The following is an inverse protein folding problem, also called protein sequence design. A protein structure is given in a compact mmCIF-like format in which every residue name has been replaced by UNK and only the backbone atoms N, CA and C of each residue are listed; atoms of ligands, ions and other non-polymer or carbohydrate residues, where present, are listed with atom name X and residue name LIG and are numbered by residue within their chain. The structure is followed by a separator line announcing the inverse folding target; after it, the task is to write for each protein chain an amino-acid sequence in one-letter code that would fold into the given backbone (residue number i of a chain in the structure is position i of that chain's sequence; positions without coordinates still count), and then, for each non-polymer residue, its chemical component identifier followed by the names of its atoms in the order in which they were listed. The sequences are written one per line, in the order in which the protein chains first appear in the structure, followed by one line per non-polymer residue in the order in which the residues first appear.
data_IF_898381358074
#
_entry.id   IF_898381358074
#
_cell.length_a   1.000
_cell.length_b   1.000
_cell.length_c   1.000
_cell.angle_alpha   90.00
_cell.angle_beta   90.00
_cell.angle_gamma   90.00
#
_symmetry.space_group_name_H-M   'P 1'
#
loop_
_entity.id
_entity.type
_entity.pdbx_description
1 polymer ?
#
# COMPACT_ATOMS: atom_id res chain seq x y z
N UNK A 1 -11.58 22.05 18.81
CA UNK A 1 -10.16 21.98 19.05
C UNK A 1 -9.65 22.37 17.91
N UNK A 2 -8.23 22.80 17.81
CA UNK A 2 -7.35 22.98 17.01
C UNK A 2 -6.44 21.55 16.23
N UNK A 3 -6.42 21.53 15.48
CA UNK A 3 -5.79 20.42 14.81
C UNK A 3 -4.08 20.44 15.21
N UNK A 4 -3.68 19.10 16.15
CA UNK A 4 -2.41 19.10 16.47
C UNK A 4 -1.55 17.90 15.70
N UNK A 5 -1.86 17.07 15.35
CA UNK A 5 -1.71 15.60 14.40
C UNK A 5 -2.61 15.55 13.60
N UNK A 6 -1.29 15.39 12.63
CA UNK A 6 -2.02 14.85 10.88
C UNK A 6 -1.34 13.32 10.83
N UNK A 7 -2.20 12.66 11.01
CA UNK A 7 -2.19 10.90 10.37
C UNK A 7 -2.04 10.86 8.94
N UNK A 8 -0.85 9.99 8.25
CA UNK A 8 -0.75 10.02 6.89
C UNK A 8 -0.91 8.54 6.50
N UNK A 9 -1.69 8.26 5.60
CA UNK A 9 -1.28 7.01 4.79
C UNK A 9 -0.53 6.75 4.59
N UNK A 10 0.69 5.77 4.02
CA UNK A 10 1.62 5.81 2.99
C UNK A 10 1.54 5.49 1.61
N UNK A 11 0.87 4.20 1.07
CA UNK A 11 0.65 3.75 -0.50
C UNK A 11 -0.22 4.46 -1.37
N UNK A 12 -0.25 5.20 -2.34
CA UNK A 12 -1.21 6.12 -3.05
C UNK A 12 -1.33 7.27 -2.13
N UNK A 13 -0.67 7.57 -0.93
CA UNK A 13 -0.97 9.14 -0.32
C UNK A 13 0.06 10.04 -0.72
N UNK A 14 1.23 9.07 0.32
CA UNK A 14 2.92 9.90 0.16
C UNK A 14 3.66 9.31 -1.41
N UNK A 15 4.01 7.71 -1.02
CA UNK A 15 4.17 6.80 -2.08
C UNK A 15 2.98 6.93 -3.23
N UNK A 16 3.63 6.69 -4.63
CA UNK A 16 2.87 6.01 -5.79
C UNK A 16 3.24 4.86 -5.83
N UNK A 17 2.66 3.97 -4.97
CA UNK A 17 2.90 2.59 -5.25
C UNK A 17 2.25 2.53 -6.40
N UNK A 18 1.12 2.81 -7.15
CA UNK A 18 0.03 2.09 -8.38
C UNK A 18 1.09 2.29 -9.21
N UNK A 19 1.90 3.64 -9.97
CA UNK A 19 3.01 3.39 -10.68
C UNK A 19 4.37 2.13 -10.59
N UNK A 20 4.70 2.11 -9.16
CA UNK A 20 5.83 1.59 -8.61
C UNK A 20 5.24 -0.23 -9.54
N UNK A 21 4.39 -0.76 -9.17
CA UNK A 21 4.00 -1.93 -9.74
C UNK A 21 3.38 -1.49 -11.06
N UNK A 22 2.69 -0.78 -11.52
CA UNK A 22 2.72 -0.76 -12.83
C UNK A 22 4.18 -1.00 -13.43
N UNK A 23 5.17 0.19 -13.04
CA UNK A 23 6.59 0.17 -13.64
C UNK A 23 7.05 -1.49 -13.96
N UNK A 24 7.00 -2.08 -12.49
CA UNK A 24 7.62 -3.38 -12.30
C UNK A 24 7.01 -4.78 -13.49
N UNK A 25 5.71 -4.51 -13.28
CA UNK A 25 5.35 -5.20 -14.77
C UNK A 25 4.97 -5.36 -15.86
N UNK A 26 5.17 -4.00 -16.28
CA UNK A 26 5.66 -3.21 -17.39
C UNK A 26 7.22 -4.01 -17.92
N UNK A 27 8.12 -3.20 -16.93
CA UNK A 27 9.48 -3.89 -16.92
C UNK A 27 9.53 -5.74 -17.42
N UNK A 28 8.63 -6.22 -16.26
CA UNK A 28 8.95 -7.60 -16.36
C UNK A 28 8.31 -8.12 -17.72
N UNK A 29 7.21 -7.86 -18.11
CA UNK A 29 6.38 -8.46 -19.26
C UNK A 29 7.23 -8.32 -20.67
N UNK A 30 7.50 -6.99 -20.90
CA UNK A 30 8.70 -6.33 -21.79
C UNK A 30 9.75 -7.29 -21.63
N UNK A 31 10.16 -7.96 -20.80
CA UNK A 31 11.48 -8.77 -20.77
C UNK A 31 10.91 -10.07 -21.78
N UNK A 32 9.79 -10.14 -20.67
CA UNK A 32 9.26 -11.63 -21.38
C UNK A 32 8.82 -12.01 -23.16
N UNK A 33 8.77 -10.71 -23.63
CA UNK A 33 8.55 -10.67 -25.02
C UNK A 33 9.73 -10.40 -25.68
N UNK A 34 10.86 -10.27 -24.71
CA UNK A 34 12.76 -11.11 -25.64
C UNK A 34 12.97 -11.99 -25.83
N UNK A 35 11.85 -12.73 -25.03
CA UNK A 35 12.55 -14.56 -24.37
C UNK A 35 11.24 -15.11 -25.86
N UNK A 36 10.36 -14.77 -25.42
CA UNK A 36 8.91 -15.52 -26.09
C UNK A 36 8.29 -14.42 -27.13
N UNK A 37 7.64 -14.87 -27.91
CA UNK A 37 6.68 -13.71 -28.74
C UNK A 37 5.65 -13.49 -27.91
N UNK A 38 5.30 -13.10 -26.90
CA UNK A 38 4.21 -12.61 -25.82
C UNK A 38 3.80 -11.61 -26.27
N UNK A 39 3.00 -10.86 -26.01
CA UNK A 39 2.11 -9.54 -26.04
C UNK A 39 2.42 -8.84 -24.65
N UNK A 40 2.78 -8.23 -23.92
CA UNK A 40 3.59 -7.74 -22.71
C UNK A 40 2.16 -7.46 -22.01
N UNK A 41 1.08 -6.30 -22.60
CA UNK A 41 -0.22 -6.07 -22.20
C UNK A 41 -1.31 -7.45 -21.45
N UNK A 42 -0.95 -8.47 -22.08
CA UNK A 42 -1.71 -9.74 -22.35
C UNK A 42 -1.11 -10.20 -21.06
N UNK A 43 -0.01 -10.55 -21.34
CA UNK A 43 0.88 -11.16 -20.38
C UNK A 43 0.03 -10.32 -18.83
N UNK A 44 0.74 -9.15 -18.12
CA UNK A 44 0.02 -8.18 -17.06
C UNK A 44 -1.03 -9.06 -16.71
N UNK A 45 -1.88 -8.73 -17.75
CA UNK A 45 -3.88 -8.53 -17.63
C UNK A 45 -3.66 -10.75 -17.04
N UNK A 46 -2.90 -11.51 -18.19
CA UNK A 46 -2.97 -12.72 -17.30
C UNK A 46 -2.49 -12.81 -16.05
N UNK A 47 -1.19 -12.67 -15.62
CA UNK A 47 -0.71 -12.67 -14.48
C UNK A 47 -0.99 -12.14 -13.08
N UNK A 48 -1.87 -10.77 -13.28
CA UNK A 48 -2.78 -10.18 -12.63
C UNK A 48 -3.96 -10.76 -12.23
N UNK A 49 -4.68 -11.85 -13.03
CA UNK A 49 -5.68 -12.30 -12.90
C UNK A 49 -5.49 -13.63 -11.94
N UNK A 50 -4.30 -14.34 -12.78
CA UNK A 50 -4.11 -15.48 -12.02
C UNK A 50 -3.44 -15.40 -10.74
N UNK A 51 -3.31 -14.46 -10.34
CA UNK A 51 -2.64 -13.97 -8.72
C UNK A 51 -3.51 -13.63 -8.24
N UNK A 52 -4.40 -12.62 -8.53
CA UNK A 52 -5.83 -12.71 -7.48
C UNK A 52 -6.41 -13.95 -7.01
N UNK A 53 -6.64 -14.75 -8.20
CA UNK A 53 -6.95 -16.22 -7.66
C UNK A 53 -6.52 -17.27 -6.91
N UNK A 54 -5.15 -17.48 -7.29
CA UNK A 54 -3.82 -17.99 -6.75
C UNK A 54 -4.38 -17.53 -4.70
N UNK A 55 -3.92 -16.27 -4.93
CA UNK A 55 -4.36 -15.87 -3.51
C UNK A 55 -5.46 -15.65 -2.57
N UNK A 56 -6.21 -15.85 -3.27
CA UNK A 56 -8.19 -16.23 -2.80
C UNK A 56 -8.14 -17.65 -2.39
N UNK A 57 -7.48 -18.42 -2.61
CA UNK A 57 -7.19 -20.01 -2.25
C UNK A 57 -6.28 -20.04 -1.34
N UNK A 58 -5.67 -19.43 -0.75
CA UNK A 58 -4.46 -19.77 0.32
C UNK A 58 -5.35 -19.72 2.09
N UNK A 59 -4.83 -20.28 2.79
CA UNK A 59 -5.19 -20.27 4.18
C UNK A 59 -4.54 -19.29 4.97
N UNK A 60 -4.29 -18.84 4.39
CA UNK A 60 -3.70 -16.97 4.52
C UNK A 60 -4.63 -16.31 4.31
N UNK A 61 -5.85 -16.14 3.55
CA UNK A 61 -6.55 -15.10 2.93
C UNK A 61 -7.21 -14.42 3.39
N UNK A 62 -7.78 -14.77 4.34
CA UNK A 62 -8.59 -14.28 5.67
C UNK A 62 -7.65 -13.13 6.42
N UNK A 63 -6.33 -13.77 6.59
CA UNK A 63 -5.21 -12.86 7.46
C UNK A 63 -4.99 -11.73 6.74
N UNK A 64 -4.55 -11.63 5.58
CA UNK A 64 -4.21 -11.02 4.83
C UNK A 64 -5.19 -9.56 4.26
N UNK A 65 -6.04 -10.11 4.56
CA UNK A 65 -7.52 -9.41 4.13
C UNK A 65 -8.08 -8.15 5.72
N UNK A 66 -7.43 -8.87 6.29
CA UNK A 66 -7.50 -8.62 8.02
C UNK A 66 -6.69 -7.22 8.00
N UNK A 67 -5.81 -7.06 7.70
CA UNK A 67 -4.34 -6.57 7.95
C UNK A 67 -4.16 -5.87 6.58
N UNK A 68 -5.18 -6.10 5.47
CA UNK A 68 -4.86 -5.07 4.17
C UNK A 68 -3.72 -5.60 3.09
N UNK A 69 -3.47 -6.68 3.09
CA UNK A 69 -2.18 -7.09 2.15
C UNK A 69 -2.78 -7.46 1.00
N UNK A 70 -2.68 -7.06 -0.19
CA UNK A 70 -2.98 -7.13 -1.47
C UNK A 70 -2.47 -7.82 -1.86
N UNK A 71 -2.77 -8.88 -3.06
CA UNK A 71 -1.99 -9.82 -3.97
C UNK A 71 -0.86 -9.71 -4.60
N UNK A 72 -0.82 -8.11 -5.02
CA UNK A 72 0.14 -7.90 -5.78
C UNK A 72 1.52 -7.61 -4.57
N UNK A 73 1.37 -7.71 -3.62
CA UNK A 73 2.59 -7.30 -2.26
C UNK A 73 2.72 -8.46 -1.87
N UNK A 74 2.30 -9.44 -2.33
CA UNK A 74 2.76 -10.84 -2.00
C UNK A 74 3.57 -11.24 -3.09
N UNK A 75 3.18 -10.68 -4.16
CA UNK A 75 4.33 -11.22 -5.56
C UNK A 75 5.79 -10.55 -5.60
N UNK A 76 6.06 -9.68 -4.53
CA UNK A 76 6.95 -9.07 -3.72
C UNK A 76 8.04 -9.01 -2.40
N UNK A 77 6.83 -9.55 -1.61
CA UNK A 77 7.25 -9.35 -0.06
C UNK A 77 8.14 -11.02 -0.08
N UNK A 78 8.39 -10.42 1.73
CA UNK A 78 9.47 -11.98 2.21
C UNK A 78 8.29 -12.29 2.95
N UNK A 79 8.25 -11.59 3.94
CA UNK A 79 6.95 -11.94 5.06
C UNK A 79 7.95 -12.49 5.91
N UNK A 80 9.18 -11.92 6.75
CA UNK A 80 9.92 -12.33 7.79
C UNK A 80 9.16 -11.87 8.73
N UNK A 81 8.35 -11.47 9.13
CA UNK A 81 7.83 -11.51 10.21
C UNK A 81 7.41 -12.04 11.30
N UNK A 82 7.18 -12.52 12.75
CA UNK A 82 8.06 -13.18 13.44
C UNK A 82 5.96 -13.91 13.67
N UNK A 83 5.15 -13.76 13.59
CA UNK A 83 3.52 -14.22 13.95
C UNK A 83 3.69 -15.51 12.84
N UNK A 84 2.54 -16.36 13.57
CA UNK A 84 2.50 -18.09 12.88
C UNK A 84 1.48 -17.42 11.62
N UNK A 85 0.92 -16.53 10.92
CA UNK A 85 0.50 -16.16 10.32
C UNK A 85 1.23 -15.88 8.88
N UNK A 86 1.90 -14.92 9.39
CA UNK A 86 3.13 -14.68 8.78
C UNK A 86 4.31 -15.28 8.23
N UNK A 87 4.74 -16.15 8.95
CA UNK A 87 5.59 -17.67 8.62
C UNK A 87 5.11 -18.49 7.51
N UNK A 88 3.44 -18.55 7.46
CA UNK A 88 2.83 -19.54 6.48
C UNK A 88 3.17 -18.40 5.59
N UNK A 89 2.34 -17.22 5.59
CA UNK A 89 2.76 -16.41 4.86
C UNK A 89 4.55 -16.80 3.46
N UNK A 90 5.36 -16.71 4.49
CA UNK A 90 6.69 -16.70 4.34
C UNK A 90 6.98 -18.10 3.30
N UNK A 91 6.19 -18.87 3.75
CA UNK A 91 6.51 -20.62 3.11
C UNK A 91 5.72 -20.42 1.80
N UNK A 92 4.67 -20.07 1.60
CA UNK A 92 3.71 -19.84 -0.07
C UNK A 92 4.37 -19.21 -0.51
N UNK A 93 4.56 -17.78 -0.23
CA UNK A 93 4.71 -16.79 -1.76
C UNK A 93 6.21 -17.04 -2.08
N UNK A 94 7.07 -17.99 -2.35
CA UNK A 94 8.00 -18.31 -3.41
C UNK A 94 7.14 -19.07 -4.31
N UNK A 95 6.23 -20.33 -4.18
CA UNK A 95 5.37 -21.12 -4.74
C UNK A 95 4.42 -20.10 -5.65
N UNK A 96 3.81 -18.88 -4.62
CA UNK A 96 2.32 -18.16 -5.23
C UNK A 96 3.32 -16.97 -6.21
N UNK A 97 4.60 -16.84 -5.91
CA UNK A 97 5.18 -15.84 -7.37
C UNK A 97 5.64 -16.30 -8.51
N UNK A 98 6.11 -17.32 -8.03
CA UNK A 98 6.55 -18.51 -9.47
C UNK A 98 5.43 -18.97 -9.98
N UNK A 99 4.42 -19.62 -9.58
CA UNK A 99 3.02 -20.39 -9.89
C UNK A 99 2.43 -19.26 -10.61
N UNK A 100 2.10 -17.82 -10.15
CA UNK A 100 1.04 -17.20 -10.90
C UNK A 100 1.87 -16.46 -12.39
N UNK A 101 3.40 -16.37 -12.59
CA UNK A 101 4.15 -16.13 -13.66
C UNK A 101 3.52 -17.19 -14.33
N UNK A 102 3.87 -18.62 -13.69
CA UNK A 102 3.95 -19.50 -15.07
C UNK A 102 2.52 -19.56 -15.56
N UNK A 103 1.60 -19.58 -14.67
CA UNK A 103 -0.18 -19.71 -14.89
C UNK A 103 0.10 -18.59 -16.22
N UNK A 104 0.06 -17.12 -16.18
CA UNK A 104 0.16 -16.19 -16.49
C UNK A 104 0.24 -16.32 -17.96
N UNK A 105 1.97 -16.89 -18.36
CA UNK A 105 2.72 -17.82 -19.39
C UNK A 105 1.52 -18.63 -20.49
N UNK A 106 0.90 -19.70 -19.37
CA UNK A 106 0.17 -20.86 -19.91
C UNK A 106 -1.08 -20.23 -20.36
N UNK A 107 -1.50 -19.06 -19.75
CA UNK A 107 -2.51 -18.81 -20.43
C UNK A 107 -2.44 -17.99 -21.66
N UNK A 108 -1.46 -17.53 -22.55
CA UNK A 108 -0.69 -17.11 -23.48
C UNK A 108 -0.05 -18.50 -24.66
N UNK A 109 -0.76 -19.51 -23.63
CA UNK A 109 0.02 -20.84 -24.86
C UNK A 109 1.46 -20.85 -24.80
N UNK A 110 2.18 -20.86 -23.62
CA UNK A 110 3.54 -20.78 -23.41
C UNK A 110 3.67 -21.63 -22.06
N UNK A 111 4.19 -22.54 -22.00
CA UNK A 111 4.42 -23.59 -21.00
C UNK A 111 5.87 -23.55 -20.69
N UNK A 112 6.53 -22.65 -19.95
CA UNK A 112 7.46 -22.72 -19.13
C UNK A 112 8.08 -22.48 -17.84
N UNK A 113 7.58 -23.27 -16.99
CA UNK A 113 7.57 -23.05 -15.77
C UNK A 113 8.72 -22.20 -15.31
N UNK A 114 9.94 -23.02 -15.26
CA UNK A 114 11.17 -22.22 -15.13
C UNK A 114 11.25 -21.09 -15.92
N UNK A 115 11.11 -20.76 -16.86
CA UNK A 115 10.79 -19.06 -17.11
C UNK A 115 9.46 -18.41 -16.27
N UNK A 116 8.25 -18.79 -16.00
CA UNK A 116 7.30 -17.91 -15.19
C UNK A 116 8.01 -18.01 -13.36
N UNK A 117 9.21 -18.79 -12.86
CA UNK A 117 10.25 -18.26 -11.61
C UNK A 117 11.07 -17.53 -11.88
N UNK A 118 11.51 -17.27 -13.03
CA UNK A 118 12.64 -16.18 -13.45
C UNK A 118 11.94 -14.91 -13.75
N UNK A 119 10.48 -14.72 -14.12
CA UNK A 119 9.91 -13.29 -13.99
C UNK A 119 9.49 -13.01 -12.68
N UNK A 120 8.78 -14.06 -12.25
CA UNK A 120 8.42 -13.41 -10.46
C UNK A 120 9.83 -13.22 -10.30
N UNK A 121 10.73 -13.56 -9.39
CA UNK A 121 12.43 -13.10 -9.25
C UNK A 121 12.70 -11.39 -10.15
N UNK A 122 12.53 -11.70 -11.43
CA UNK A 122 12.67 -10.42 -11.93
C UNK A 122 11.71 -9.40 -11.11
N UNK A 123 10.16 -9.60 -10.94
CA UNK A 123 9.32 -9.03 -10.86
C UNK A 123 9.68 -7.91 -9.83
N UNK A 124 10.26 -9.21 -8.71
CA UNK A 124 10.76 -8.11 -7.59
C UNK A 124 12.11 -7.31 -6.72
N UNK A 125 12.75 -8.10 -7.97
CA UNK A 125 14.05 -6.92 -8.15
C UNK A 125 13.33 -5.45 -9.10
N UNK A 126 12.31 -5.20 -10.12
CA UNK A 126 11.86 -3.94 -10.87
C UNK A 126 11.46 -3.61 -9.41
N UNK A 127 10.61 -4.41 -8.79
CA UNK A 127 9.72 -3.38 -7.42
C UNK A 127 10.74 -2.75 -6.01
N UNK A 128 11.94 -3.14 -5.93
CA UNK A 128 12.93 -2.52 -5.14
C UNK A 128 13.87 -1.30 -5.75
N UNK A 129 13.57 -1.41 -7.34
CA UNK A 129 14.66 -0.40 -7.87
C UNK A 129 13.83 0.94 -8.58
N UNK A 130 12.10 0.94 -8.64
CA UNK A 130 11.03 1.50 -8.65
C UNK A 130 10.72 2.00 -7.99
N UNK A 131 11.45 2.60 -6.78
CA UNK A 131 9.62 3.25 -5.72
C UNK A 131 9.69 5.06 -6.54
N UNK A 132 8.91 5.50 -6.48
CA UNK A 132 8.21 6.92 -6.58
C UNK A 132 7.23 7.25 -5.42
N UNK A 133 7.33 8.80 -5.41
CA UNK A 133 6.76 9.42 -4.41
C UNK A 133 6.03 10.46 -5.43
N UNK A 134 5.13 11.13 -5.01
CA UNK A 134 4.66 11.90 -5.55
C UNK A 134 5.46 13.25 -5.32
N UNK A 135 5.02 13.96 -6.48
CA UNK A 135 6.05 15.54 -6.53
C UNK A 135 6.11 16.21 -5.33
N UNK A 136 5.00 16.24 -5.00
CA UNK A 136 4.43 17.73 -3.67
C UNK A 136 5.00 16.67 -2.19
N UNK A 137 5.31 15.57 -2.14
CA UNK A 137 5.32 14.81 -0.89
C UNK A 137 6.17 15.52 0.04
N UNK A 138 7.45 15.51 -0.56
CA UNK A 138 8.49 16.26 0.52
C UNK A 138 7.86 17.49 0.70
N UNK A 139 8.08 18.57 -0.08
CA UNK A 139 7.79 20.29 -0.34
C UNK A 139 6.46 20.18 0.99
N UNK A 140 5.45 18.94 1.11
CA UNK A 140 4.63 19.48 2.32
C UNK A 140 4.61 18.88 3.54
N UNK A 141 5.38 17.81 3.57
CA UNK A 141 6.14 17.26 4.90
C UNK A 141 6.72 18.44 5.55
N UNK A 142 7.85 18.79 4.85
CA UNK A 142 8.48 19.86 5.12
C UNK A 142 7.91 21.32 5.94
N UNK A 143 6.76 21.80 5.25
CA UNK A 143 5.65 22.88 6.13
C UNK A 143 5.09 22.25 6.99
N UNK A 144 4.89 20.59 7.40
CA UNK A 144 4.10 20.50 8.17
C UNK A 144 4.93 20.02 9.61
N UNK A 145 6.12 19.60 9.13
CA UNK A 145 7.25 19.49 10.55
C UNK A 145 7.29 20.29 11.34
N UNK A 146 7.31 19.66 12.57
CA UNK A 146 7.59 20.46 13.74
C UNK A 146 6.53 21.59 13.58
N UNK A 147 5.36 22.02 13.28
CA UNK A 147 4.23 22.33 13.76
C UNK A 147 3.00 21.63 14.04
N UNK A 148 3.30 20.38 13.94
CA UNK A 148 2.29 19.21 13.79
C UNK A 148 2.82 17.93 14.30
N UNK A 149 2.19 17.18 14.97
CA UNK A 149 2.87 15.64 15.28
C UNK A 149 2.63 15.02 13.50
N UNK A 150 3.66 14.06 13.62
CA UNK A 150 3.33 13.19 12.05
C UNK A 150 2.95 12.01 12.35
N UNK A 151 2.14 11.84 11.85
CA UNK A 151 2.18 9.95 12.45
C UNK A 151 1.71 9.74 10.68
N UNK A 152 2.95 8.26 10.81
CA UNK A 152 2.62 7.36 9.70
C UNK A 152 1.65 6.41 10.21
N UNK A 153 0.39 5.65 9.56
CA UNK A 153 -0.34 4.48 9.69
C UNK A 153 -0.72 3.88 8.26
N UNK A 154 -0.01 2.96 8.03
CA UNK A 154 -0.54 2.18 6.69
C UNK A 154 -0.49 0.79 7.23
N UNK A 155 -1.41 -0.01 6.05
CA UNK A 155 -1.70 -1.54 6.02
C UNK A 155 -0.77 -2.08 5.41
N UNK A 156 -0.53 -3.17 5.50
CA UNK A 156 0.59 -4.42 5.47
C UNK A 156 1.16 -5.00 6.05
N UNK A 157 2.26 -6.06 5.49
CA UNK A 157 3.44 -6.39 6.88
C UNK A 157 4.54 -5.68 7.07
N UNK A 158 5.03 -5.68 8.43
CA UNK A 158 6.06 -5.10 8.87
C UNK A 158 6.95 -5.14 7.78
N UNK A 159 7.10 -6.29 7.39
CA UNK A 159 8.85 -6.20 6.65
C UNK A 159 8.86 -5.94 5.22
N UNK A 160 7.48 -5.37 4.61
CA UNK A 160 7.32 -5.15 3.22
C UNK A 160 6.97 -3.53 3.71
N UNK A 161 6.15 -2.97 4.67
CA UNK A 161 6.44 -1.41 4.88
C UNK A 161 7.77 -1.11 4.93
N UNK A 162 8.19 -1.63 6.00
CA UNK A 162 9.77 -1.43 6.51
C UNK A 162 10.62 -1.06 5.60
N UNK A 163 10.93 -2.27 3.97
CA UNK A 163 10.99 -2.60 2.95
C UNK A 163 11.16 -1.15 1.76
N UNK A 164 9.57 -0.64 1.52
CA UNK A 164 9.27 0.36 1.24
C UNK A 164 9.65 1.73 2.21
N UNK A 165 9.96 1.93 3.06
CA UNK A 165 10.63 3.27 3.75
C UNK A 165 11.94 3.37 3.44
N UNK A 166 13.09 1.70 3.46
CA UNK A 166 14.43 1.38 3.39
C UNK A 166 14.68 1.80 1.93
N UNK A 167 13.59 1.62 0.87
CA UNK A 167 14.25 2.36 -0.61
C UNK A 167 13.76 3.50 -0.95
N UNK A 168 13.07 4.27 0.10
CA UNK A 168 12.47 5.78 0.56
C UNK A 168 13.27 6.97 1.29
N UNK A 169 14.40 6.45 1.97
CA UNK A 169 14.80 6.46 3.46
C UNK A 169 14.52 7.66 4.05
N UNK A 170 14.07 9.11 3.15
CA UNK A 170 13.74 10.09 3.20
C UNK A 170 12.26 10.36 4.23
N UNK A 171 11.49 9.50 3.93
CA UNK A 171 9.92 9.22 4.33
C UNK A 171 10.19 9.20 5.92
N UNK A 172 10.70 8.09 6.91
CA UNK A 172 10.48 7.71 7.56
C UNK A 172 10.91 9.36 8.99
N UNK A 173 12.02 10.06 8.78
CA UNK A 173 12.42 10.82 9.53
C UNK A 173 11.40 11.89 9.46
N UNK A 174 10.28 12.55 8.66
CA UNK A 174 9.14 13.07 9.08
C UNK A 174 8.40 12.60 10.28
N UNK A 175 7.97 11.69 10.58
CA UNK A 175 7.03 11.14 11.66
C UNK A 175 7.68 10.75 12.88
N UNK A 176 6.93 10.81 13.62
CA UNK A 176 7.32 10.90 14.96
C UNK A 176 6.72 9.53 15.64
N UNK A 177 5.60 9.05 15.18
CA UNK A 177 5.36 7.47 15.55
C UNK A 177 4.84 7.01 13.66
N UNK A 178 5.17 5.81 13.50
CA UNK A 178 5.14 4.52 12.29
C UNK A 178 4.64 3.35 12.58
N UNK A 179 2.76 3.34 12.20
CA UNK A 179 2.64 2.50 12.73
C UNK A 179 1.79 1.84 11.46
N UNK A 180 2.14 0.02 11.84
CA UNK A 180 1.99 -0.78 10.90
C UNK A 180 0.72 -2.08 11.21
N UNK A 181 -0.23 -2.30 10.71
CA UNK A 181 -1.47 -2.82 10.57
C UNK A 181 -0.65 -4.41 10.88
N UNK A 182 0.35 -4.61 10.08
CA UNK A 182 0.95 -6.24 10.64
C UNK A 182 1.02 -6.47 12.16
N UNK A 183 1.95 -5.32 12.96
CA UNK A 183 2.43 -5.03 14.27
C UNK A 183 0.97 -5.31 14.94
N UNK A 184 0.02 -3.85 14.37
CA UNK A 184 -0.92 -4.45 15.39
C UNK A 184 -2.01 -5.47 15.36
N UNK A 185 -1.93 -6.70 13.98
CA UNK A 185 -2.78 -7.36 14.10
C UNK A 185 -4.32 -7.39 13.50
N UNK A 186 -4.61 -5.44 13.30
CA UNK A 186 -5.39 -5.71 11.93
C UNK A 186 -5.57 -4.21 11.71
N UNK A 187 -6.30 -3.85 10.14
CA UNK A 187 -5.68 -2.99 9.63
C UNK A 187 -7.20 -1.99 9.27
N UNK A 188 -6.73 -0.84 8.96
CA UNK A 188 -7.73 0.36 8.74
C UNK A 188 -8.60 -0.72 7.73
N UNK A 189 -10.24 -0.59 7.77
CA UNK A 189 -11.21 0.54 8.26
C UNK A 189 -10.99 -0.15 9.94
N UNK A 190 -10.33 -0.63 10.32
CA UNK A 190 -11.06 -1.33 11.97
C UNK A 190 -10.84 -0.27 12.71
N UNK A 191 -11.68 0.32 13.62
CA UNK A 191 -11.88 1.55 14.69
C UNK A 191 -10.43 1.22 15.79
N UNK A 192 -10.48 0.19 15.88
CA UNK A 192 -9.27 -0.74 16.91
C UNK A 192 -8.11 0.11 16.72
N UNK A 193 -7.19 -0.26 15.28
CA UNK A 193 -5.38 1.07 15.40
C UNK A 193 -5.74 2.36 15.33
N UNK A 194 -7.18 2.54 14.92
CA UNK A 194 -7.29 4.14 14.93
C UNK A 194 -7.30 4.57 16.67
N UNK A 195 -7.78 3.51 17.18
CA UNK A 195 -7.73 3.99 19.18
C UNK A 195 -6.31 3.91 19.34
N UNK A 196 -5.91 2.63 18.93
CA UNK A 196 -4.38 2.47 19.49
C UNK A 196 -3.26 3.63 18.66
N UNK A 197 -3.81 4.16 17.67
CA UNK A 197 -2.69 5.40 17.11
C UNK A 197 -3.37 6.47 18.29
N UNK A 198 -4.37 6.68 18.74
CA UNK A 198 -4.62 7.95 19.41
C UNK A 198 -3.92 7.78 20.67
N UNK A 199 -3.86 6.68 21.63
CA UNK A 199 -3.45 6.11 22.69
C UNK A 199 -1.56 6.09 22.10
N UNK A 200 -1.25 6.16 21.42
CA UNK A 200 0.49 6.28 20.52
C UNK A 200 1.05 7.73 20.62
N UNK A 201 -0.02 8.20 20.04
CA UNK A 201 0.37 9.53 20.00
C UNK A 201 0.22 10.90 20.73
N UNK A 202 -0.74 10.17 22.01
CA UNK A 202 -1.69 10.84 23.26
C UNK A 202 -2.32 11.63 22.46
N UNK A 203 -3.48 11.87 21.82
CA UNK A 203 -4.39 12.72 21.31
C UNK A 203 -5.94 12.06 21.30
N UNK A 204 -6.58 12.95 21.10
CA UNK A 204 -8.11 12.80 21.00
C UNK A 204 -8.64 13.06 19.71
N UNK A 205 -9.15 12.78 19.27
CA UNK A 205 -9.90 12.33 17.50
C UNK A 205 -10.24 13.58 17.00
N UNK A 206 -10.92 14.70 18.19
CA UNK A 206 -10.84 15.82 17.71
C UNK A 206 -9.65 16.45 17.23
N UNK A 207 -8.55 16.55 18.13
CA UNK A 207 -6.99 17.26 17.67
C UNK A 207 -6.07 16.14 16.23
N UNK A 208 -6.96 15.21 15.21
CA UNK A 208 -6.37 14.80 14.77
C UNK A 208 -6.95 15.07 13.64
N UNK A 209 -6.41 14.81 12.20
CA UNK A 209 -6.95 14.49 10.97
C UNK A 209 -6.47 13.24 10.35
N UNK A 210 -7.18 12.32 9.85
CA UNK A 210 -6.73 11.31 8.58
C UNK A 210 -6.51 11.77 7.28
N UNK A 211 -5.15 11.21 6.63
CA UNK A 211 -4.94 11.75 5.14
C UNK A 211 -4.87 10.89 4.54
N UNK A 212 -5.61 9.92 3.34
CA UNK A 212 -5.26 8.92 2.65
C UNK A 212 -6.07 9.02 1.82
N UNK A 213 -5.90 8.00 0.51
CA UNK A 213 -6.64 8.14 -0.65
C UNK A 213 -7.65 6.87 -0.84
N UNK A 214 -7.65 6.39 0.16
CA UNK A 214 -8.87 4.74 0.14
C UNK A 214 -9.83 5.50 0.87
N UNK A 215 -11.16 5.16 0.22
CA UNK A 215 -12.48 5.76 0.82
C UNK A 215 -12.93 4.60 1.88
N UNK A 216 -12.31 3.65 1.52
CA UNK A 216 -12.79 2.35 1.98
C UNK A 216 -11.72 1.89 3.34
N UNK A 217 -11.13 2.41 3.57
CA UNK A 217 -10.18 2.34 4.34
C UNK A 217 -9.77 3.74 5.78
N UNK A 218 -9.07 4.31 4.98
CA UNK A 218 -8.68 5.81 5.49
C UNK A 218 -9.48 6.18 6.05
N UNK A 219 -10.54 7.10 5.06
CA UNK A 219 -12.04 7.89 5.75
C UNK A 219 -13.27 6.76 6.47
N UNK A 220 -13.36 5.49 6.05
CA UNK A 220 -14.05 4.86 6.86
C UNK A 220 -13.98 4.37 8.23
N UNK A 221 -12.73 4.44 8.27
CA UNK A 221 -11.73 4.09 9.64
C UNK A 221 -12.00 5.11 10.27
N UNK A 222 -11.06 6.18 9.90
CA UNK A 222 -11.13 7.51 10.75
C UNK A 222 -12.75 7.94 11.06
N UNK A 223 -13.50 7.82 10.24
CA UNK A 223 -15.24 8.38 10.29
C UNK A 223 -15.84 7.37 11.56
N UNK A 224 -15.04 6.20 11.89
CA UNK A 224 -15.40 5.01 12.59
C UNK A 224 -15.34 5.56 14.03
N UNK A 225 -14.61 6.17 14.31
CA UNK A 225 -13.76 7.01 15.49
C UNK A 225 -13.87 7.97 15.86
N UNK A 226 -14.82 9.20 15.05
CA UNK A 226 -15.41 10.66 14.97
C UNK A 226 -14.07 11.49 14.44
N UNK A 227 -13.15 10.89 14.10
CA UNK A 227 -12.08 11.50 13.47
C UNK A 227 -12.09 12.27 12.13
N UNK A 228 -11.71 13.58 12.03
CA UNK A 228 -11.77 14.66 10.89
C UNK A 228 -10.97 13.44 9.84
N UNK A 229 -11.16 13.37 8.49
CA UNK A 229 -10.22 13.23 7.08
C UNK A 229 -10.41 13.81 5.82
N UNK A 230 -9.63 13.91 5.42
CA UNK A 230 -9.18 14.33 3.97
C UNK A 230 -8.67 13.45 3.11
N UNK A 231 -9.48 13.02 2.02
CA UNK A 231 -9.37 12.31 1.09
C UNK A 231 -8.86 12.83 -0.02
N UNK A 232 -7.46 12.08 -0.26
CA UNK A 232 -6.89 12.55 -1.26
C UNK A 232 -7.15 12.04 -2.72
N UNK A 233 -7.45 12.91 -3.86
CA UNK A 233 -8.59 12.19 -4.59
C UNK A 233 -8.07 12.05 -5.82
N UNK A 234 -6.33 11.99 -6.40
CA UNK A 234 -5.94 12.26 -7.34
C UNK A 234 -6.55 11.77 -8.60
N UNK A 235 -7.17 11.07 -8.75
CA UNK A 235 -8.26 10.23 -10.27
C UNK A 235 -9.27 10.87 -10.28
N UNK A 236 -9.97 12.14 -9.83
CA UNK A 236 -11.32 12.63 -9.67
C UNK A 236 -12.28 11.23 -9.70
N UNK A 237 -11.91 10.74 -9.07
CA UNK A 237 -13.00 8.90 -8.52
C UNK A 237 -14.24 9.35 -7.89
N UNK A 238 -15.52 9.29 -8.49
CA UNK A 238 -16.56 9.10 -8.14
C UNK A 238 -16.69 8.45 -6.76
N UNK A 239 -17.15 9.20 -5.48
CA UNK A 239 -17.35 8.60 -3.93
C UNK A 239 -18.80 7.74 -4.27
N UNK A 240 -18.14 6.22 -3.99
CA UNK A 240 -19.35 5.34 -3.90
C UNK A 240 -20.45 5.62 -3.20
N UNK A 241 -20.67 6.50 -2.69
CA UNK A 241 -21.70 6.46 -1.80
C UNK A 241 -21.63 6.01 0.18
N UNK A 242 -20.33 4.70 0.26
CA UNK A 242 -20.77 4.40 1.58
C UNK A 242 -19.94 5.24 2.81
N UNK A 243 -19.13 6.01 2.70
CA UNK A 243 -18.69 6.75 3.32
C UNK A 243 -18.77 8.75 2.81
N UNK A 244 -18.66 9.55 3.43
CA UNK A 244 -18.68 10.89 2.87
C UNK A 244 -17.08 11.66 3.55
N UNK A 245 -16.07 11.92 3.39
CA UNK A 245 -14.77 12.29 3.58
C UNK A 245 -15.50 13.67 4.41
N UNK A 246 -14.56 14.16 5.49
CA UNK A 246 -14.85 15.32 5.92
C UNK A 246 -14.40 16.78 4.77
N UNK A 247 -13.10 16.39 4.29
CA UNK A 247 -12.47 17.01 3.21
C UNK A 247 -12.04 16.21 2.04
N UNK A 248 -12.45 16.81 0.84
CA UNK A 248 -11.42 16.34 -0.34
C UNK A 248 -10.85 17.03 -0.99
N UNK A 249 -9.71 16.54 -1.45
CA UNK A 249 -8.47 17.46 -2.29
C UNK A 249 -8.09 16.29 -3.27
N UNK A 250 -7.58 17.46 -4.13
CA UNK A 250 -6.84 16.34 -5.48
C UNK A 250 -5.27 16.22 -5.35
N UNK A 251 -4.45 16.84 -4.46
CA UNK A 251 -2.99 16.60 -3.93
C UNK A 251 -2.38 16.99 -2.73
N UNK A 252 -1.13 16.68 -2.23
CA UNK A 252 -0.84 17.08 -0.88
C UNK A 252 -0.58 18.84 -1.26
N UNK A 253 -0.05 19.13 -1.78
CA UNK A 253 -0.25 21.03 -2.40
C UNK A 253 -2.05 21.33 -1.85
N UNK A 254 -3.15 20.87 -1.95
CA UNK A 254 -4.43 21.20 -1.90
C UNK A 254 -4.77 21.22 -0.87
N UNK A 255 -4.17 19.71 0.13
CA UNK A 255 -4.48 19.88 1.93
C UNK A 255 -3.03 20.48 2.32
N UNK A 256 -2.58 21.22 2.12
CA UNK A 256 -1.92 22.27 2.80
C UNK A 256 -2.39 23.66 2.97
N UNK A 257 -2.92 23.71 1.73
CA UNK A 257 -3.58 24.97 1.50
C UNK A 257 -5.12 24.56 2.60
N UNK A 258 -5.48 23.34 2.49
CA UNK A 258 -6.57 23.25 3.65
C UNK A 258 -6.35 23.11 4.84
N UNK A 259 -5.44 22.58 5.41
CA UNK A 259 -4.71 22.22 6.51
C UNK A 259 -4.58 24.21 7.11
N UNK A 260 -4.08 24.83 6.36
CA UNK A 260 -3.79 26.13 6.56
C UNK A 260 -4.80 27.39 7.20
N UNK A 261 -6.15 26.61 6.43
CA UNK A 261 -7.32 26.95 7.01
C UNK A 261 -7.93 26.80 8.33
N UNK A 262 -7.58 25.79 8.69
CA UNK A 262 -8.32 24.72 10.01
C UNK A 262 -7.75 25.50 11.29
#
# INVERSE_FOLDING_TARGET
MSISTIIFDLDDTLLWDKKSVKTAFEKTCNYAATVHNVNPVKLEEAVRREARALYEGYETYDYTVLIGINPFEGLWGTFDDTTDSFQKMKEIVPGYRAEAWTKGLAALNIDDAQFGAELGERFVAERKVSPFLYEDTFAVLDQLKGKYQLVLLTNGAPSLQNLKLEITPEIAPYFDHIIISGDFGKGKPDASIFEFVMEKANITADEAIMVGDNLNTDILGSSRVGMRNVWINRENNIANGAVTPTYEVDSLTALLELINKL
#
